data_IF_194769418928
#
_entry.id   IF_194769418928
#
_cell.length_a   1.000
_cell.length_b   1.000
_cell.length_c   1.000
_cell.angle_alpha   90.00
_cell.angle_beta   90.00
_cell.angle_gamma   90.00
#
_symmetry.space_group_name_H-M   'P 1'
#
loop_
_entity.id
_entity.type
_entity.pdbx_description
1 polymer ?
#
# COMPACT_ATOMS: atom_id res chain seq x y z
N UNK A 1 5.02 -2.05 10.62
CA UNK A 1 5.04 -3.01 10.22
C UNK A 1 3.94 -3.61 10.13
N UNK A 2 4.18 -4.56 8.86
CA UNK A 2 2.81 -4.92 8.06
C UNK A 2 2.19 -6.18 9.02
N UNK A 3 0.79 -6.27 9.52
CA UNK A 3 0.72 -7.34 10.24
C UNK A 3 0.82 -8.91 9.16
N UNK A 4 1.48 -9.98 9.97
CA UNK A 4 2.15 -11.07 9.93
C UNK A 4 0.77 -11.52 9.14
N UNK A 5 -0.52 -11.53 9.29
CA UNK A 5 -1.59 -12.17 8.85
C UNK A 5 -2.29 -11.23 8.04
N UNK A 6 -1.63 -10.06 7.36
CA UNK A 6 -1.99 -9.81 6.46
C UNK A 6 -1.24 -10.39 5.17
N UNK A 7 -2.43 -10.30 3.50
CA UNK A 7 -2.17 -11.64 2.86
C UNK A 7 -0.88 -10.52 1.93
N UNK A 8 -0.07 -11.46 1.26
CA UNK A 8 0.85 -10.05 0.40
C UNK A 8 0.77 -9.83 -0.75
N UNK A 9 1.26 -8.85 -1.13
CA UNK A 9 0.91 -7.96 -2.20
C UNK A 9 0.83 -9.17 -3.41
N UNK A 10 1.18 -10.08 -3.43
CA UNK A 10 1.02 -11.27 -4.19
C UNK A 10 -0.26 -11.97 -4.81
N UNK A 11 -1.15 -12.37 -3.32
CA UNK A 11 -1.88 -12.73 -3.36
C UNK A 11 -3.25 -11.76 -3.26
N UNK A 12 -2.97 -10.06 -2.51
CA UNK A 12 -3.90 -9.06 -3.28
C UNK A 12 -4.08 -8.79 -4.48
N UNK A 13 -3.04 -8.70 -5.49
CA UNK A 13 -3.10 -8.18 -6.41
C UNK A 13 -2.87 -9.29 -7.57
N UNK A 14 -3.85 -10.42 -7.92
CA UNK A 14 -3.57 -11.38 -9.33
C UNK A 14 -3.16 -10.91 -10.27
N UNK A 15 -2.53 -11.39 -11.55
CA UNK A 15 -2.13 -10.95 -12.68
C UNK A 15 -1.89 -12.64 -13.14
N UNK A 16 -2.87 -12.64 -14.55
CA UNK A 16 -2.87 -13.74 -15.06
C UNK A 16 -2.38 -13.03 -16.70
N UNK A 17 -2.29 -13.47 -18.05
CA UNK A 17 -1.62 -13.17 -19.41
C UNK A 17 -1.84 -14.40 -19.68
N UNK A 18 -2.88 -14.57 -21.18
CA UNK A 18 -3.27 -15.23 -22.04
C UNK A 18 -2.67 -15.09 -23.38
N UNK A 19 -1.25 -15.76 -23.71
CA UNK A 19 -0.06 -15.58 -24.93
C UNK A 19 -1.60 -15.65 -26.21
N UNK A 20 -2.55 -16.36 -25.71
CA UNK A 20 -3.41 -16.39 -27.19
C UNK A 20 -4.42 -15.67 -27.32
N UNK A 21 -5.25 -14.99 -26.29
CA UNK A 21 -6.00 -13.24 -26.57
C UNK A 21 -5.38 -12.16 -26.59
N UNK A 22 -3.87 -12.25 -25.95
CA UNK A 22 -3.28 -11.12 -25.57
C UNK A 22 -3.71 -9.78 -24.66
N UNK A 23 -4.19 -10.84 -24.05
CA UNK A 23 -4.89 -10.61 -23.02
C UNK A 23 -4.39 -10.73 -21.34
N UNK A 24 -4.29 -9.46 -20.66
CA UNK A 24 -3.48 -9.51 -19.31
C UNK A 24 -4.84 -9.20 -18.11
N UNK A 25 -4.84 -9.63 -17.11
CA UNK A 25 -5.66 -9.32 -16.08
C UNK A 25 -5.41 -9.15 -14.72
N UNK A 26 -5.59 -7.87 -14.46
CA UNK A 26 -5.02 -7.42 -12.83
C UNK A 26 -6.77 -7.89 -11.68
N UNK A 27 -6.42 -8.89 -11.30
CA UNK A 27 -7.73 -8.54 -10.15
C UNK A 27 -7.16 -8.42 -8.58
N UNK A 28 -8.61 -7.89 -8.51
CA UNK A 28 -7.80 -7.20 -7.01
C UNK A 28 -8.93 -8.22 -5.87
N UNK A 29 -7.82 -9.26 -4.96
CA UNK A 29 -8.61 -10.31 -4.68
C UNK A 29 -8.36 -10.04 -3.24
N UNK A 30 -9.31 -9.40 -2.38
CA UNK A 30 -9.33 -9.19 -1.17
C UNK A 30 -10.82 -8.94 -0.87
N UNK A 31 -12.05 -9.60 -1.07
CA UNK A 31 -13.65 -9.62 -1.06
C UNK A 31 -13.25 -9.10 0.28
N UNK A 32 -13.26 -10.03 1.31
CA UNK A 32 -13.31 -9.69 2.45
C UNK A 32 -13.03 -8.65 3.28
N UNK A 33 -12.16 -7.57 2.39
CA UNK A 33 -12.11 -6.00 2.73
C UNK A 33 -12.48 -4.66 1.54
N UNK A 34 -13.61 -5.61 0.65
CA UNK A 34 -14.44 -5.03 -0.62
C UNK A 34 -13.30 -4.56 -1.37
N UNK A 35 -12.05 -5.61 -2.03
CA UNK A 35 -10.89 -5.02 -2.41
C UNK A 35 -9.78 -4.15 -2.41
N UNK A 36 -10.22 -3.01 -1.11
CA UNK A 36 -9.09 -2.56 -0.57
C UNK A 36 -7.83 -3.22 -0.84
N UNK A 37 -6.97 -2.55 -1.64
CA UNK A 37 -5.54 -2.77 -1.51
C UNK A 37 -4.81 -1.96 -0.35
N UNK A 38 -4.05 -2.82 0.01
CA UNK A 38 -2.83 -2.00 1.31
C UNK A 38 -1.78 -1.74 0.39
N UNK A 39 -0.64 -0.42 1.00
CA UNK A 39 0.15 0.33 0.10
C UNK A 39 1.25 -0.73 -0.80
N UNK A 40 1.69 -1.95 -0.40
CA UNK A 40 2.24 -3.03 -0.99
C UNK A 40 1.50 -3.15 -2.13
N UNK A 41 -0.14 -4.17 -1.69
CA UNK A 41 -0.86 -4.04 -2.67
C UNK A 41 -0.58 -2.90 -3.91
N UNK A 42 -0.64 -1.69 -4.24
CA UNK A 42 -1.35 -0.40 -4.79
C UNK A 42 0.66 -0.16 -5.16
N UNK A 43 1.52 -0.32 -5.21
CA UNK A 43 2.74 -0.23 -5.55
C UNK A 43 2.70 -1.51 -6.80
N UNK A 44 2.46 -3.06 -6.11
CA UNK A 44 2.60 -3.95 -7.06
C UNK A 44 1.57 -3.68 -8.23
N UNK A 45 0.11 -3.07 -8.10
CA UNK A 45 -0.41 -2.79 -8.83
C UNK A 45 -0.28 -1.67 -10.03
N UNK A 46 0.79 -0.46 -9.68
CA UNK A 46 1.06 0.27 -10.55
C UNK A 46 2.47 -0.47 -11.37
N UNK A 47 3.36 -1.28 -10.82
CA UNK A 47 4.46 -1.83 -11.30
C UNK A 47 3.82 -2.83 -12.46
N UNK A 48 2.82 -3.73 -12.36
CA UNK A 48 1.68 -4.52 -13.15
C UNK A 48 1.17 -3.96 -13.98
N UNK A 49 1.06 -2.56 -13.84
CA UNK A 49 0.16 -1.34 -15.15
C UNK A 49 1.71 -1.09 -16.08
N UNK A 50 2.26 -0.84 -15.00
CA UNK A 50 3.65 -0.35 -16.33
C UNK A 50 4.53 -1.58 -16.91
N UNK A 51 4.27 -2.70 -16.31
CA UNK A 51 4.69 -3.58 -17.21
C UNK A 51 4.11 -4.14 -18.53
N UNK A 52 2.87 -4.00 -17.93
CA UNK A 52 1.40 -4.47 -18.59
C UNK A 52 1.60 -3.15 -20.39
N UNK A 53 1.96 -2.19 -19.98
CA UNK A 53 2.10 -0.93 -20.72
C UNK A 53 3.56 -1.25 -21.64
N UNK A 54 4.63 -2.09 -21.72
CA UNK A 54 5.63 -1.45 -22.14
C UNK A 54 5.76 -3.22 -22.90
N UNK A 55 5.06 -4.25 -22.32
CA UNK A 55 4.70 -5.76 -23.38
C UNK A 55 3.88 -5.67 -24.36
N UNK A 56 4.83 -5.84 -25.73
CA UNK A 56 4.13 -5.83 -26.74
C UNK A 56 3.01 -6.99 -27.28
N UNK A 57 3.17 -8.18 -26.46
CA UNK A 57 2.73 -9.09 -26.29
C UNK A 57 0.99 -8.86 -25.87
N UNK A 58 0.97 -7.63 -24.96
CA UNK A 58 -0.38 -7.14 -24.34
C UNK A 58 -1.22 -6.05 -25.22
N UNK A 59 -1.90 -6.77 -25.56
CA UNK A 59 -3.46 -5.80 -26.50
C UNK A 59 -4.42 -5.44 -25.71
N UNK A 60 -4.60 -6.08 -24.35
CA UNK A 60 -5.32 -5.37 -23.72
C UNK A 60 -5.61 -5.80 -22.39
N UNK A 61 -5.63 -5.06 -21.83
CA UNK A 61 -5.11 -5.14 -20.09
C UNK A 61 -6.53 -4.92 -19.45
N UNK A 62 -7.17 -5.96 -18.48
CA UNK A 62 -8.41 -5.92 -17.95
C UNK A 62 -8.34 -5.88 -16.39
N UNK A 63 -9.02 -4.23 -15.65
CA UNK A 63 -8.91 -4.61 -14.42
C UNK A 63 -9.82 -5.04 -13.76
N UNK A 64 -10.17 -5.76 -12.66
CA UNK A 64 -11.45 -6.46 -12.32
C UNK A 64 -11.15 -6.38 -10.52
N UNK A 65 -12.21 -6.51 -9.78
CA UNK A 65 -12.14 -6.95 -8.71
C UNK A 65 -12.76 -8.68 -8.51
N UNK A 66 -12.39 -9.40 -7.62
CA UNK A 66 -13.12 -10.52 -7.41
C UNK A 66 -14.20 -10.05 -6.18
N UNK A 67 -14.78 -11.08 -6.49
CA UNK A 67 -16.55 -11.12 -6.45
C UNK A 67 -17.63 -9.76 -6.61
N UNK A 68 -17.86 -9.24 -5.98
CA UNK A 68 -18.84 -8.14 -6.93
C UNK A 68 -18.66 -6.52 -6.64
N UNK A 69 -17.45 -6.69 -6.24
CA UNK A 69 -16.76 -5.03 -5.91
C UNK A 69 -15.34 -4.95 -6.52
N UNK A 70 -15.03 -3.66 -6.93
CA UNK A 70 -13.97 -3.42 -7.57
C UNK A 70 -12.83 -2.93 -6.75
N UNK A 71 -13.54 -2.13 -5.50
CA UNK A 71 -12.47 -1.89 -4.66
C UNK A 71 -13.47 -0.97 -3.89
N UNK A 72 -13.17 -0.30 -2.23
CA UNK A 72 -13.58 0.58 -1.80
C UNK A 72 -12.82 1.45 -1.46
N UNK A 73 -11.14 1.84 -2.35
CA UNK A 73 -10.46 2.99 -2.12
C UNK A 73 -9.08 2.26 -1.48
N UNK A 74 -9.06 2.80 -0.43
CA UNK A 74 -7.58 2.65 0.60
C UNK A 74 -7.57 1.90 1.37
N UNK A 75 -6.76 0.94 1.76
CA UNK A 75 -6.91 0.47 2.94
C UNK A 75 -7.00 1.03 4.35
N UNK A 76 -7.49 2.11 4.90
CA UNK A 76 -7.85 2.90 5.95
C UNK A 76 -7.89 2.09 7.24
N UNK A 77 -7.12 0.63 7.93
CA UNK A 77 -6.32 0.77 8.98
C UNK A 77 -5.39 0.66 8.51
N UNK A 78 -4.28 0.56 7.32
CA UNK A 78 -3.63 0.61 7.19
C UNK A 78 -3.24 2.02 7.44
N UNK A 79 -3.68 3.39 6.55
CA UNK A 79 -3.32 4.30 6.53
C UNK A 79 -3.46 4.96 8.00
N UNK A 80 -4.59 5.09 8.73
CA UNK A 80 -4.73 5.24 10.25
C UNK A 80 -3.41 4.87 11.21
N UNK A 81 -3.09 3.23 11.19
CA UNK A 81 -2.00 3.07 11.68
C UNK A 81 -0.65 3.69 11.56
N UNK A 82 -0.35 4.26 9.91
CA UNK A 82 1.04 5.12 9.71
C UNK A 82 0.84 6.25 10.00
N UNK A 83 -0.30 6.81 9.96
CA UNK A 83 -0.29 8.21 10.41
C UNK A 83 -0.63 8.24 11.98
N UNK A 84 -0.94 7.28 13.08
CA UNK A 84 -0.72 7.70 14.11
C UNK A 84 0.84 7.05 14.83
N UNK A 85 1.68 6.46 13.90
CA UNK A 85 3.03 6.31 14.04
C UNK A 85 4.02 6.94 13.86
N UNK A 86 3.50 8.14 12.85
CA UNK A 86 4.13 9.55 12.46
C UNK A 86 3.66 10.21 13.33
N UNK A 87 2.73 10.79 14.23
CA UNK A 87 1.90 11.68 15.05
C UNK A 87 2.77 10.87 16.11
N UNK A 88 3.12 9.77 16.78
CA UNK A 88 3.86 9.64 18.06
C UNK A 88 5.35 10.01 17.81
N UNK A 89 5.76 9.76 16.90
CA UNK A 89 7.61 9.67 16.50
C UNK A 89 7.79 11.91 16.48
N UNK A 90 6.61 12.58 15.96
CA UNK A 90 6.72 13.67 16.20
C UNK A 90 6.41 14.18 17.45
N UNK A 91 5.69 13.87 18.57
CA UNK A 91 5.30 14.11 19.69
C UNK A 91 6.91 13.69 20.47
N UNK A 92 7.38 12.68 20.21
CA UNK A 92 8.39 11.95 21.37
C UNK A 92 10.01 13.06 20.81
N UNK A 93 10.22 13.66 19.03
CA UNK A 93 11.06 14.80 18.48
C UNK A 93 10.33 16.10 19.48
N UNK A 94 9.55 16.48 19.42
CA UNK A 94 9.03 17.71 20.26
C UNK A 94 9.57 18.00 21.64
N UNK A 95 9.25 16.56 22.30
CA UNK A 95 9.97 16.47 24.01
C UNK A 95 10.87 16.29 23.98
N UNK A 96 11.99 15.67 23.10
CA UNK A 96 13.16 15.41 23.17
C UNK A 96 13.78 17.05 23.19
N UNK A 97 13.80 17.80 21.88
CA UNK A 97 13.74 19.22 21.88
C UNK A 97 13.83 19.79 23.07
N UNK A 98 12.16 19.91 23.62
CA UNK A 98 12.31 20.67 25.05
C UNK A 98 13.14 20.31 26.13
N UNK A 99 13.51 19.45 26.33
CA UNK A 99 14.43 18.88 27.18
C UNK A 99 15.85 19.02 27.12
N UNK A 100 16.22 19.15 25.88
CA UNK A 100 17.65 19.35 25.44
C UNK A 100 17.87 21.12 25.45
N UNK A 101 16.98 22.01 25.27
CA UNK A 101 17.08 23.37 25.63
C UNK A 101 16.96 23.78 26.88
N UNK A 102 16.03 22.67 28.06
CA UNK A 102 16.53 23.34 29.32
C UNK A 102 17.50 22.53 30.12
N UNK A 103 18.36 21.56 29.30
CA UNK A 103 19.78 21.11 29.36
C UNK A 103 20.40 21.46 29.78
N UNK A 104 20.65 22.50 28.21
CA UNK A 104 21.38 23.81 28.25
C UNK A 104 21.16 24.90 28.67
N UNK A 105 20.22 25.54 28.98
CA UNK A 105 20.09 26.45 30.09
C UNK A 105 20.75 26.27 31.75
N UNK A 106 20.42 24.72 32.10
CA UNK A 106 21.33 24.47 33.15
C UNK A 106 22.80 24.72 33.31
N UNK A 107 23.61 24.06 32.12
CA UNK A 107 24.78 24.46 31.84
C UNK A 107 25.73 25.87 31.47
N UNK A 108 24.49 26.77 31.44
CA UNK A 108 25.13 27.97 31.44
C UNK A 108 25.05 29.30 32.35
N UNK A 109 24.67 28.51 33.63
CA UNK A 109 24.73 29.20 34.94
C UNK A 109 25.78 28.37 35.83
#
# INVERSE_FOLDING_TARGET
MPDPSEPSAEEIIRYDKDAKTRIATITFDRPDYLNAPTIAARVRCADLLHCAGVDDDIKVLVVRGAGDDLGSGADLVEVMRIRDAEWRLSKKARKKARADKDTKAKRKK
#
